data_IF_428811428643
#
_entry.id   IF_428811428643
#
_cell.length_a   1.000
_cell.length_b   1.000
_cell.length_c   1.000
_cell.angle_alpha   90.00
_cell.angle_beta   90.00
_cell.angle_gamma   90.00
#
_symmetry.space_group_name_H-M   'P 1'
#
loop_
_entity.id
_entity.type
_entity.pdbx_description
1 polymer ?
#
# COMPACT_ATOMS: atom_id res chain seq x y z
N UNK A 1 -3.63 -11.85 11.17
CA UNK A 1 -3.60 -11.17 10.07
C UNK A 1 -4.15 -11.83 9.21
N UNK A 2 -3.24 -12.76 8.34
CA UNK A 2 -3.01 -13.55 7.00
C UNK A 2 -4.46 -14.60 7.19
N UNK A 3 -3.93 -15.57 8.25
CA UNK A 3 -5.00 -16.36 8.48
C UNK A 3 -6.35 -16.42 8.18
N UNK A 4 -6.87 -14.60 8.78
CA UNK A 4 -8.25 -14.01 8.80
C UNK A 4 -8.17 -13.65 7.39
N UNK A 5 -7.63 -13.36 6.87
CA UNK A 5 -7.52 -12.90 4.90
C UNK A 5 -8.13 -14.18 4.58
N UNK A 6 -7.44 -15.17 4.68
CA UNK A 6 -7.47 -16.55 3.97
C UNK A 6 -9.58 -16.90 4.05
N UNK A 7 -9.71 -16.56 5.43
CA UNK A 7 -10.71 -16.91 6.09
C UNK A 7 -11.82 -16.31 5.16
N UNK A 8 -11.71 -14.79 5.14
CA UNK A 8 -12.32 -14.02 4.56
C UNK A 8 -12.53 -13.46 3.28
N UNK A 9 -11.72 -14.59 2.81
CA UNK A 9 -11.06 -14.25 1.31
C UNK A 9 -12.43 -14.12 -0.01
N UNK A 10 -12.12 -12.66 -0.96
CA UNK A 10 -13.48 -12.63 -1.75
C UNK A 10 -12.70 -13.09 -3.22
N UNK A 11 -13.23 -13.14 -3.91
CA UNK A 11 -13.37 -13.02 -5.26
C UNK A 11 -12.24 -11.54 -6.10
N UNK A 12 -11.17 -11.73 -6.83
CA UNK A 12 -10.54 -10.35 -7.03
C UNK A 12 -9.60 -10.25 -7.82
N UNK A 13 -9.31 -11.68 -8.94
CA UNK A 13 -9.02 -11.38 -10.01
C UNK A 13 -7.44 -11.82 -9.99
N UNK A 14 -7.19 -12.70 -9.15
CA UNK A 14 -5.72 -13.17 -8.87
C UNK A 14 -5.41 -11.90 -7.63
N UNK A 15 -5.60 -10.97 -6.71
CA UNK A 15 -5.15 -10.29 -5.83
C UNK A 15 -5.84 -11.45 -4.60
N UNK A 16 -5.55 -11.05 -3.50
CA UNK A 16 -5.90 -11.18 -2.20
C UNK A 16 -6.92 -10.52 -1.58
N UNK A 17 -8.31 -10.50 -2.11
CA UNK A 17 -9.33 -9.59 -1.26
C UNK A 17 -10.04 -10.10 0.11
N UNK A 18 -10.70 -9.33 0.89
CA UNK A 18 -11.33 -9.93 2.02
C UNK A 18 -12.63 -9.20 2.26
N UNK A 19 -13.79 -9.54 2.79
CA UNK A 19 -14.79 -9.61 3.41
C UNK A 19 -14.47 -8.79 4.71
N UNK A 20 -14.91 -6.74 4.25
CA UNK A 20 -14.07 -6.23 5.61
C UNK A 20 -14.35 -6.56 7.03
N UNK A 21 -16.15 -6.59 6.96
CA UNK A 21 -16.53 -6.41 7.98
C UNK A 21 -15.74 -7.85 8.64
N UNK A 22 -16.39 -9.18 7.90
CA UNK A 22 -15.73 -10.21 8.61
C UNK A 22 -14.63 -10.63 8.71
N UNK A 23 -13.60 -10.12 8.53
CA UNK A 23 -12.16 -10.14 8.80
C UNK A 23 -12.14 -9.23 9.60
N UNK A 24 -12.37 -7.95 9.96
CA UNK A 24 -12.10 -7.23 11.34
C UNK A 24 -12.84 -7.67 12.56
N UNK A 25 -13.69 -8.39 12.35
CA UNK A 25 -14.59 -8.69 13.39
C UNK A 25 -13.55 -9.75 13.84
N UNK A 26 -13.30 -10.92 12.67
CA UNK A 26 -12.57 -12.13 13.61
C UNK A 26 -11.42 -11.79 13.79
N UNK A 27 -10.62 -10.15 13.22
CA UNK A 27 -9.71 -10.41 13.97
C UNK A 27 -9.57 -9.33 15.43
N UNK A 28 -10.82 -8.77 15.68
CA UNK A 28 -10.98 -8.19 17.00
C UNK A 28 -11.36 -9.48 18.10
N UNK A 29 -12.19 -10.12 17.86
CA UNK A 29 -12.45 -11.55 18.28
C UNK A 29 -11.38 -12.12 19.41
N UNK A 30 -10.40 -12.66 18.20
CA UNK A 30 -9.19 -13.12 18.62
C UNK A 30 -8.17 -11.98 19.42
N UNK A 31 -8.41 -11.20 18.92
CA UNK A 31 -7.44 -10.79 20.64
C UNK A 31 -8.16 -10.51 21.78
N UNK A 32 -9.31 -10.04 21.22
CA UNK A 32 -10.18 -9.60 22.82
C UNK A 32 -10.55 -11.03 23.58
N UNK A 33 -10.13 -12.21 23.05
CA UNK A 33 -11.01 -13.49 24.05
C UNK A 33 -9.36 -14.05 24.36
N UNK A 34 -7.99 -13.39 23.44
CA UNK A 34 -6.97 -13.75 24.22
C UNK A 34 -6.63 -13.53 25.70
N UNK A 35 -5.99 -14.66 26.39
CA UNK A 35 -5.61 -14.35 28.33
C UNK A 35 -5.01 -13.57 28.24
N UNK A 36 -3.77 -13.18 27.44
CA UNK A 36 -2.94 -12.56 28.00
C UNK A 36 -2.98 -10.89 26.82
N UNK A 37 -3.96 -10.84 26.83
CA UNK A 37 -4.03 -9.39 26.04
C UNK A 37 -5.36 -8.72 26.51
N UNK A 38 -5.38 -7.33 26.82
CA UNK A 38 -5.84 -6.38 27.30
C UNK A 38 -6.10 -5.19 26.70
N UNK A 39 -7.72 -5.17 26.24
CA UNK A 39 -8.08 -4.12 25.32
C UNK A 39 -8.38 -2.63 25.84
N UNK A 40 -7.93 -1.94 26.15
CA UNK A 40 -8.03 -0.38 26.63
C UNK A 40 -8.66 0.13 25.34
N UNK A 41 -9.67 1.13 25.70
CA UNK A 41 -10.64 1.71 24.42
C UNK A 41 -10.50 3.60 24.57
N UNK A 42 -9.36 3.77 25.15
CA UNK A 42 -8.62 5.24 25.87
C UNK A 42 -7.36 5.72 24.61
N UNK A 43 -8.22 7.15 23.83
CA UNK A 43 -6.97 7.18 23.48
C UNK A 43 -5.43 8.14 24.28
N UNK A 44 -4.25 7.75 23.73
CA UNK A 44 -2.98 8.27 24.08
C UNK A 44 -2.93 9.45 23.18
N UNK A 45 -3.64 10.62 23.92
CA UNK A 45 -3.07 11.84 23.48
C UNK A 45 -1.77 12.31 23.92
N UNK A 46 -0.67 12.01 23.67
CA UNK A 46 1.01 12.29 24.22
C UNK A 46 1.17 11.48 24.03
N UNK A 47 2.99 11.61 24.51
CA UNK A 47 3.80 10.72 24.73
C UNK A 47 3.53 9.93 25.88
N UNK A 48 3.58 8.47 25.27
CA UNK A 48 3.81 7.32 26.53
C UNK A 48 4.29 7.68 27.65
N UNK A 49 3.42 7.27 28.18
CA UNK A 49 3.86 6.99 30.30
C UNK A 49 5.24 6.66 30.43
N UNK A 50 6.08 7.14 31.29
CA UNK A 50 7.65 6.67 31.46
C UNK A 50 7.66 5.30 31.93
N UNK A 51 6.59 4.86 32.79
CA UNK A 51 6.71 3.36 33.39
C UNK A 51 6.29 2.62 32.78
N UNK A 52 5.98 2.51 31.23
CA UNK A 52 6.31 1.67 30.27
C UNK A 52 6.96 0.91 29.53
N UNK A 53 7.71 0.02 29.64
CA UNK A 53 9.23 0.07 29.54
C UNK A 53 9.56 -1.02 28.28
N UNK A 54 8.44 -1.22 27.07
CA UNK A 54 8.25 -2.24 25.57
C UNK A 54 7.38 -1.68 24.86
N UNK A 55 6.78 -0.33 24.18
CA UNK A 55 6.25 0.04 24.46
C UNK A 55 6.37 -0.14 22.31
N UNK A 56 4.75 -0.11 21.67
CA UNK A 56 4.94 -0.08 20.35
C UNK A 56 3.75 0.78 19.62
N UNK A 57 4.24 2.06 18.94
CA UNK A 57 3.07 3.00 18.70
C UNK A 57 3.10 2.24 17.32
N UNK A 58 1.50 2.67 16.65
CA UNK A 58 1.42 1.62 15.37
C UNK A 58 0.07 2.57 15.17
N UNK A 59 -0.26 3.53 15.50
CA UNK A 59 -1.31 4.75 15.01
C UNK A 59 -1.87 4.62 13.86
N UNK A 60 -1.03 4.55 12.54
CA UNK A 60 -0.94 4.26 11.47
C UNK A 60 -1.53 5.70 10.86
N UNK A 61 -1.80 6.07 9.99
CA UNK A 61 -2.06 6.98 9.10
C UNK A 61 -2.32 8.60 9.56
N UNK A 62 -3.39 8.47 10.32
CA UNK A 62 -4.48 9.38 11.40
C UNK A 62 -3.79 9.24 12.79
N UNK A 63 -2.63 9.13 13.11
CA UNK A 63 -2.18 9.26 14.32
C UNK A 63 -3.10 10.98 15.13
N UNK A 64 -3.11 10.63 16.25
CA UNK A 64 -3.99 11.65 16.77
C UNK A 64 -3.00 12.98 16.99
N UNK A 65 -3.76 14.12 17.16
CA UNK A 65 -2.79 15.40 16.79
C UNK A 65 -2.02 15.35 18.15
N UNK A 66 -2.30 15.40 19.39
CA UNK A 66 -1.52 15.12 20.84
C UNK A 66 -0.18 14.50 20.61
N UNK A 67 -0.43 13.20 19.97
CA UNK A 67 0.88 11.50 20.32
C UNK A 67 1.64 12.53 18.47
N UNK A 68 1.12 13.50 17.47
CA UNK A 68 1.80 13.84 16.73
C UNK A 68 2.55 15.16 17.39
N UNK A 69 2.13 15.73 17.91
CA UNK A 69 2.62 17.18 18.60
C UNK A 69 4.11 16.02 19.19
N UNK A 70 3.49 15.33 20.29
CA UNK A 70 4.47 15.02 20.82
C UNK A 70 5.91 14.23 20.12
N UNK A 71 5.98 13.54 19.23
CA UNK A 71 6.61 12.95 18.53
C UNK A 71 7.18 14.26 17.93
N UNK A 72 6.93 15.26 17.30
CA UNK A 72 7.34 16.45 16.43
C UNK A 72 8.66 16.14 17.23
N UNK A 73 7.72 17.31 18.35
CA UNK A 73 8.85 18.01 19.94
C UNK A 73 10.05 16.70 19.90
N UNK A 74 10.17 15.83 20.36
CA UNK A 74 10.70 14.55 20.38
C UNK A 74 11.70 14.20 19.41
N UNK A 75 11.51 15.17 18.38
CA UNK A 75 12.32 14.54 16.65
C UNK A 75 13.26 15.77 16.70
N UNK A 76 12.74 17.07 16.89
CA UNK A 76 12.81 18.28 16.35
C UNK A 76 12.29 18.41 15.04
N UNK A 77 11.65 17.09 14.35
CA UNK A 77 11.02 17.49 12.73
C UNK A 77 10.18 18.70 12.65
N UNK A 78 9.82 19.20 11.93
CA UNK A 78 9.30 20.52 11.84
C UNK A 78 7.92 19.52 10.97
N UNK A 79 7.52 18.97 10.31
CA UNK A 79 6.82 17.97 9.92
C UNK A 79 6.57 16.35 9.91
N UNK A 80 5.70 15.56 10.24
CA UNK A 80 6.13 14.09 9.93
C UNK A 80 4.70 13.78 9.30
N UNK A 81 4.80 14.27 7.96
CA UNK A 81 3.29 14.41 6.45
C UNK A 81 3.81 13.82 5.10
N UNK A 82 2.94 13.06 4.67
CA UNK A 82 2.78 13.19 3.31
C UNK A 82 1.28 12.68 2.89
N UNK A 83 0.89 13.29 1.88
CA UNK A 83 -0.33 13.57 1.07
C UNK A 83 -0.48 11.57 0.52
N UNK A 84 -1.89 11.27 0.79
CA UNK A 84 -2.17 10.23 0.43
C UNK A 84 -3.81 10.27 -0.21
N UNK A 85 -4.09 9.97 -1.53
CA UNK A 85 -5.45 10.18 -2.37
C UNK A 85 -6.31 9.25 -2.62
N UNK A 86 -7.57 9.45 -2.33
CA UNK A 86 -8.56 8.14 -2.51
C UNK A 86 -9.15 8.62 -3.44
N UNK A 87 -9.60 7.08 -4.53
CA UNK A 87 -10.04 6.89 -5.28
C UNK A 87 -11.05 7.24 -5.08
N UNK A 88 -12.69 8.04 -6.15
CA UNK A 88 -13.73 7.21 -6.13
C UNK A 88 -14.48 6.49 -6.40
N UNK A 89 -15.57 6.39 -5.49
CA UNK A 89 -16.96 4.75 -5.77
C UNK A 89 -17.84 5.31 -6.42
N UNK A 90 -18.62 4.62 -7.46
CA UNK A 90 -19.68 4.96 -7.87
C UNK A 90 -20.98 4.14 -7.75
N UNK A 91 -22.03 4.11 -7.76
CA UNK A 91 -23.01 3.05 -7.77
C UNK A 91 -23.27 2.50 -8.97
N UNK A 92 -23.24 1.13 -8.72
CA UNK A 92 -23.49 0.35 -9.93
C UNK A 92 -23.72 -0.10 -10.93
N UNK A 93 -25.36 0.96 -10.25
CA UNK A 93 -26.98 0.92 -11.25
C UNK A 93 -26.61 2.25 -12.23
N UNK A 94 -25.58 3.02 -11.68
CA UNK A 94 -25.59 3.94 -12.24
C UNK A 94 -24.40 3.67 -13.54
N UNK A 95 -24.06 2.47 -13.94
CA UNK A 95 -23.50 2.26 -14.87
C UNK A 95 -24.05 2.06 -16.03
N UNK A 96 -23.68 2.59 -17.50
CA UNK A 96 -24.09 2.37 -18.54
C UNK A 96 -23.21 0.78 -18.89
N UNK A 97 -24.01 -0.16 -18.84
CA UNK A 97 -23.47 -1.41 -19.02
C UNK A 97 -23.96 -1.66 -21.10
N UNK A 98 -24.35 -1.20 -21.07
CA UNK A 98 -24.20 -1.32 -22.89
C UNK A 98 -22.55 -0.67 -23.24
N UNK A 99 -21.80 -0.09 -22.68
CA UNK A 99 -20.79 0.40 -22.69
C UNK A 99 -19.80 -0.86 -22.17
N UNK A 100 -20.05 -0.65 -21.47
CA UNK A 100 -18.35 -1.59 -20.17
C UNK A 100 -18.78 -3.10 -20.47
N UNK A 101 -17.52 -3.40 -20.17
CA UNK A 101 -17.70 -5.09 -20.02
C UNK A 101 -16.38 -5.24 -19.18
N UNK A 102 -17.43 -6.79 -18.08
CA UNK A 102 -16.87 -7.60 -16.88
C UNK A 102 -15.66 -8.20 -17.98
N UNK A 103 -14.54 -7.88 -17.55
CA UNK A 103 -13.07 -8.98 -17.49
C UNK A 103 -11.82 -8.40 -16.67
N UNK A 104 -11.35 -9.50 -16.20
CA UNK A 104 -10.20 -9.81 -15.80
C UNK A 104 -8.95 -9.72 -16.84
N UNK A 105 -7.99 -9.04 -16.80
CA UNK A 105 -6.69 -9.01 -17.26
C UNK A 105 -6.14 -10.37 -18.17
N UNK A 106 -5.51 -10.52 -18.79
CA UNK A 106 -5.34 -11.94 -19.70
C UNK A 106 -6.82 -12.89 -19.49
N UNK A 107 -7.34 -12.94 -19.23
CA UNK A 107 -8.74 -14.29 -18.72
C UNK A 107 -8.32 -15.07 -17.49
N UNK A 108 -7.64 -14.18 -16.78
CA UNK A 108 -7.25 -14.68 -15.26
C UNK A 108 -8.36 -15.20 -14.90
N UNK A 109 -8.66 -15.69 -14.08
CA UNK A 109 -9.38 -16.47 -13.18
C UNK A 109 -10.63 -17.04 -13.38
N UNK A 110 -11.82 -17.78 -12.39
CA UNK A 110 -13.12 -18.03 -13.01
C UNK A 110 -13.97 -16.71 -12.58
N UNK A 111 -13.73 -15.56 -12.58
CA UNK A 111 -14.66 -14.46 -12.07
C UNK A 111 -14.28 -13.36 -13.02
N UNK A 112 -15.32 -11.87 -13.36
CA UNK A 112 -14.60 -11.19 -13.88
C UNK A 112 -15.04 -9.80 -12.83
N UNK A 113 -13.81 -9.99 -12.06
CA UNK A 113 -13.89 -9.12 -11.07
C UNK A 113 -13.51 -7.64 -11.10
N UNK A 114 -13.59 -7.37 -12.58
CA UNK A 114 -13.45 -5.93 -13.17
C UNK A 114 -14.25 -5.63 -13.87
N UNK A 115 -15.05 -4.17 -14.00
CA UNK A 115 -15.84 -3.64 -15.00
C UNK A 115 -14.68 -2.52 -16.19
N UNK A 116 -14.91 -2.63 -17.33
CA UNK A 116 -14.24 -2.13 -17.90
C UNK A 116 -14.53 -0.74 -19.07
N UNK A 117 -14.25 0.06 -18.86
CA UNK A 117 -14.69 1.68 -19.61
C UNK A 117 -13.82 1.88 -20.78
N UNK A 118 -13.70 1.42 -21.61
CA UNK A 118 -13.17 1.37 -23.04
C UNK A 118 -13.23 3.31 -23.70
N UNK A 119 -11.70 3.73 -23.58
CA UNK A 119 -11.81 4.81 -24.03
C UNK A 119 -11.27 4.95 -26.03
N UNK A 120 -11.80 5.31 -26.61
CA UNK A 120 -11.20 6.03 -27.98
C UNK A 120 -9.63 6.41 -28.04
N UNK A 121 -8.81 7.15 -28.71
CA UNK A 121 -8.02 8.27 -28.50
C UNK A 121 -8.43 9.40 -28.12
N UNK A 122 -9.10 9.68 -29.38
CA UNK A 122 -9.96 10.97 -28.74
C UNK A 122 -10.57 11.36 -27.43
N UNK A 123 -11.36 10.38 -27.08
CA UNK A 123 -11.78 10.34 -25.83
C UNK A 123 -10.55 10.45 -24.68
N UNK A 124 -9.51 9.53 -24.75
CA UNK A 124 -8.64 9.60 -23.71
C UNK A 124 -7.78 11.15 -23.86
N UNK A 125 -8.04 11.71 -25.18
CA UNK A 125 -6.87 12.73 -25.41
C UNK A 125 -8.00 14.23 -24.85
N UNK A 126 -9.11 13.89 -24.64
CA UNK A 126 -10.35 14.79 -24.37
C UNK A 126 -10.18 15.09 -22.59
N UNK A 127 -10.27 13.94 -22.65
CA UNK A 127 -10.09 13.11 -21.08
C UNK A 127 -9.08 14.35 -20.19
N UNK A 128 -7.81 13.88 -20.93
CA UNK A 128 -6.68 14.85 -20.12
C UNK A 128 -6.84 16.10 -20.51
N UNK A 129 -7.35 16.14 -21.09
CA UNK A 129 -7.81 17.82 -21.18
C UNK A 129 -8.16 18.39 -20.18
N UNK A 130 -9.41 18.20 -19.84
CA UNK A 130 -10.84 18.14 -19.14
C UNK A 130 -9.74 18.32 -17.66
N UNK A 131 -9.06 16.59 -17.49
CA UNK A 131 -8.12 16.39 -16.41
C UNK A 131 -7.32 17.37 -16.01
N UNK A 132 -6.52 17.97 -17.00
CA UNK A 132 -5.01 18.90 -16.50
C UNK A 132 -6.17 20.54 -16.47
N UNK A 133 -7.01 20.51 -17.05
CA UNK A 133 -8.07 22.10 -16.43
C UNK A 133 -8.74 22.44 -15.71
N UNK A 134 -8.90 21.24 -14.74
CA UNK A 134 -10.04 20.82 -13.65
C UNK A 134 -9.31 21.80 -12.63
N UNK A 135 -10.39 22.64 -12.04
CA UNK A 135 -10.16 23.32 -10.64
C UNK A 135 -10.12 22.00 -9.51
N UNK A 136 -8.74 22.27 -9.18
CA UNK A 136 -7.95 21.67 -8.33
C UNK A 136 -8.41 22.00 -6.69
N UNK A 137 -8.07 21.41 -5.66
CA UNK A 137 -8.18 22.15 -4.43
C UNK A 137 -6.96 22.55 -4.10
N UNK A 138 -6.63 24.17 -3.43
CA UNK A 138 -5.52 25.07 -3.99
C UNK A 138 -4.32 24.62 -2.53
N UNK A 139 -3.51 24.89 -2.12
CA UNK A 139 -2.39 24.33 -1.62
C UNK A 139 -2.74 25.86 -0.78
N UNK A 140 -2.67 25.06 0.44
CA UNK A 140 -2.42 25.80 1.85
C UNK A 140 -1.01 26.21 1.40
N UNK A 141 0.11 26.71 1.90
CA UNK A 141 1.32 26.99 1.69
C UNK A 141 2.39 26.18 2.38
N UNK A 142 1.59 25.59 3.34
CA UNK A 142 2.27 24.39 3.94
C UNK A 142 2.03 22.87 2.94
N UNK A 143 1.09 22.68 1.87
CA UNK A 143 1.10 21.42 1.27
C UNK A 143 1.95 21.50 -0.04
N UNK A 144 2.38 22.70 -0.54
CA UNK A 144 3.00 22.56 -1.85
C UNK A 144 4.47 22.32 -1.51
N UNK A 145 5.01 22.34 -0.20
CA UNK A 145 6.52 21.35 0.28
C UNK A 145 6.04 20.07 0.52
N UNK A 146 5.26 19.34 0.78
CA UNK A 146 5.38 18.23 1.18
C UNK A 146 5.02 17.50 -0.05
N UNK A 147 5.95 16.52 -0.07
CA UNK A 147 6.18 15.04 -1.31
C UNK A 147 4.71 14.50 -1.52
N UNK A 148 4.07 14.30 -2.59
CA UNK A 148 3.39 13.01 -2.84
C UNK A 148 3.28 11.62 -2.25
N UNK A 149 2.96 10.69 -2.42
CA UNK A 149 3.56 9.61 -2.25
C UNK A 149 3.22 9.37 -3.61
N UNK A 150 4.67 8.38 -3.96
CA UNK A 150 4.92 8.47 -5.15
C UNK A 150 3.84 7.11 -6.24
N UNK A 151 3.62 6.29 -5.31
CA UNK A 151 2.85 4.79 -5.59
C UNK A 151 1.57 5.02 -6.04
N UNK A 152 1.46 6.11 -5.20
CA UNK A 152 -0.69 6.50 -4.79
C UNK A 152 -0.71 8.10 -5.37
N UNK A 153 -0.32 8.61 -6.63
CA UNK A 153 -0.32 9.93 -7.65
C UNK A 153 -1.72 10.10 -7.48
N UNK A 154 -1.83 11.60 -7.48
CA UNK A 154 -3.07 12.59 -8.00
C UNK A 154 -3.35 11.75 -9.53
N UNK A 155 -3.71 11.54 -10.33
CA UNK A 155 -4.06 11.11 -11.90
C UNK A 155 -3.84 12.37 -11.97
N UNK A 156 -4.79 13.62 -11.90
CA UNK A 156 -4.06 15.17 -12.54
C UNK A 156 -2.29 15.21 -12.62
N UNK A 157 -1.70 14.63 -11.11
CA UNK A 157 -0.40 14.96 -11.43
C UNK A 157 0.64 14.12 -12.59
N UNK A 158 -0.12 12.92 -12.01
CA UNK A 158 0.22 11.37 -13.97
C UNK A 158 0.28 11.89 -14.44
N UNK A 159 -1.19 12.55 -15.39
CA UNK A 159 -1.37 13.81 -16.52
C UNK A 159 -0.15 14.73 -16.73
N UNK A 160 0.12 15.85 -15.81
CA UNK A 160 1.27 17.13 -15.74
C UNK A 160 2.35 16.35 -16.42
N UNK A 161 3.11 14.79 -15.65
CA UNK A 161 4.36 14.20 -15.98
C UNK A 161 4.71 13.82 -17.40
N UNK A 162 3.18 13.34 -17.91
CA UNK A 162 3.21 13.18 -19.40
C UNK A 162 1.70 12.75 -19.94
N UNK A 163 1.07 12.94 -20.81
CA UNK A 163 0.01 12.75 -21.45
C UNK A 163 -0.18 11.31 -21.82
N UNK A 164 0.91 10.51 -21.93
CA UNK A 164 0.59 9.00 -22.17
C UNK A 164 0.78 8.54 -20.46
N UNK A 165 1.04 9.07 -19.51
CA UNK A 165 1.05 8.43 -18.56
C UNK A 165 0.54 7.53 -17.72
N UNK A 166 -0.84 8.34 -17.71
CA UNK A 166 -2.03 7.10 -16.94
C UNK A 166 -2.25 6.04 -18.09
N UNK A 167 -1.83 5.73 -19.59
CA UNK A 167 -2.00 4.80 -20.25
C UNK A 167 -1.05 3.91 -20.10
N UNK A 168 0.18 4.21 -19.02
CA UNK A 168 1.25 3.18 -18.98
C UNK A 168 1.05 2.77 -17.25
N UNK A 169 0.08 3.45 -16.72
CA UNK A 169 -0.59 3.49 -15.12
C UNK A 169 -1.87 2.90 -15.08
N UNK A 170 -2.52 3.60 -14.69
CA UNK A 170 -3.88 3.24 -13.95
C UNK A 170 -4.95 2.62 -15.20
N UNK A 171 -5.30 3.59 -16.72
CA UNK A 171 -5.50 3.38 -17.74
C UNK A 171 -5.10 2.43 -18.76
N UNK A 172 -3.54 1.74 -18.25
CA UNK A 172 -3.45 0.38 -19.62
C UNK A 172 -4.71 -0.13 -19.99
N UNK A 173 -4.52 -0.46 -21.37
CA UNK A 173 -5.27 -1.29 -21.70
C UNK A 173 -5.30 -2.80 -22.42
N UNK A 174 -3.89 -2.69 -21.19
CA UNK A 174 -2.71 -4.34 -21.95
C UNK A 174 -3.59 -5.70 -20.88
N UNK A 175 -4.03 -7.06 -21.91
CA UNK A 175 -4.09 -8.34 -21.75
C UNK A 175 -5.76 -7.83 -21.37
N UNK A 176 -6.44 -6.85 -21.76
CA UNK A 176 -8.41 -6.93 -22.43
C UNK A 176 -8.53 -6.58 -23.78
N UNK A 177 -9.56 -7.21 -24.15
CA UNK A 177 -9.97 -6.94 -24.98
C UNK A 177 -12.10 -6.25 -25.27
N UNK A 178 -11.90 -5.23 -25.93
CA UNK A 178 -13.42 -5.02 -25.86
C UNK A 178 -13.88 -5.79 -26.89
N UNK A 179 -14.99 -6.06 -25.92
CA UNK A 179 -16.20 -7.28 -27.31
C UNK A 179 -16.88 -6.72 -28.31
N UNK A 180 -17.18 -5.39 -28.08
CA UNK A 180 -17.91 -4.70 -29.15
C UNK A 180 -16.96 -4.53 -30.38
N UNK A 181 -15.34 -4.63 -30.36
CA UNK A 181 -14.86 -4.10 -31.74
C UNK A 181 -13.60 -5.11 -31.65
N UNK A 182 -13.59 -6.52 -30.77
CA UNK A 182 -12.85 -7.59 -30.88
C UNK A 182 -11.06 -6.96 -30.84
N UNK A 183 -10.69 -5.81 -30.29
CA UNK A 183 -9.14 -5.25 -30.37
C UNK A 183 -9.05 -4.57 -28.85
N UNK A 184 -8.13 -4.67 -28.62
CA UNK A 184 -7.35 -3.74 -27.27
C UNK A 184 -8.24 -2.25 -27.66
N UNK A 185 -8.91 -1.46 -26.22
CA UNK A 185 -8.93 -0.36 -26.33
C UNK A 185 -7.80 0.83 -26.82
N UNK A 186 -8.08 1.76 -26.71
CA UNK A 186 -6.91 2.49 -27.06
C UNK A 186 -6.27 3.53 -25.08
N UNK A 187 -7.36 2.98 -24.36
CA UNK A 187 -7.38 3.12 -22.73
C UNK A 187 -8.15 2.49 -22.08
N UNK A 188 -8.59 2.43 -20.67
CA UNK A 188 -9.33 1.60 -20.18
C UNK A 188 -9.16 1.87 -18.82
N UNK A 189 -10.29 2.20 -18.46
CA UNK A 189 -10.71 2.69 -16.74
C UNK A 189 -11.21 1.70 -16.07
N UNK A 190 -10.91 0.85 -15.35
CA UNK A 190 -11.28 -0.25 -14.71
C UNK A 190 -11.92 -0.21 -13.22
N UNK A 191 -13.26 -0.67 -12.71
CA UNK A 191 -14.14 -0.53 -11.96
C UNK A 191 -13.78 -1.86 -11.14
N UNK A 192 -13.58 -2.09 -9.52
CA UNK A 192 -13.20 -3.14 -9.09
C UNK A 192 -15.38 -3.01 -7.87
N UNK A 193 -14.83 -4.19 -7.70
CA UNK A 193 -16.09 -4.21 -6.34
C UNK A 193 -15.96 -3.63 -5.29
N UNK A 194 -16.36 -2.96 -4.67
CA UNK A 194 -16.01 -2.14 -3.28
C UNK A 194 -16.96 -3.04 -2.05
N UNK A 195 -18.07 -3.48 -1.78
CA UNK A 195 -19.32 -3.97 -1.26
C UNK A 195 -19.19 -5.45 -1.88
N UNK A 196 -19.63 -6.43 -0.52
CA UNK A 196 -20.23 -7.74 -1.00
C UNK A 196 -21.40 -7.71 -1.65
N UNK A 197 -22.35 -6.98 -1.53
CA UNK A 197 -23.35 -6.81 -2.48
C UNK A 197 -23.23 -6.39 -3.96
N UNK A 198 -21.87 -6.20 -4.27
CA UNK A 198 -21.64 -5.32 -5.83
C UNK A 198 -22.41 -3.94 -6.02
N UNK A 199 -23.12 -3.59 -5.35
CA UNK A 199 -23.85 -2.20 -5.48
C UNK A 199 -22.91 -1.32 -5.78
N UNK A 200 -21.91 -0.94 -5.47
CA UNK A 200 -20.38 0.24 -5.19
C UNK A 200 -19.56 -0.40 -6.21
N UNK A 201 -18.77 0.11 -6.70
CA UNK A 201 -17.81 0.04 -7.61
C UNK A 201 -16.96 1.25 -7.04
N UNK A 202 -15.58 0.64 -7.43
CA UNK A 202 -14.07 1.51 -7.30
C UNK A 202 -13.48 1.60 -7.98
N UNK A 203 -13.20 3.00 -8.23
CA UNK A 203 -12.27 3.75 -9.72
C UNK A 203 -11.00 3.57 -9.38
N UNK A 204 -10.69 2.09 -10.16
CA UNK A 204 -9.33 1.61 -10.11
C UNK A 204 -8.10 2.62 -10.08
N UNK A 205 -7.20 2.92 -9.41
CA UNK A 205 -5.99 3.65 -9.57
C UNK A 205 -6.59 5.27 -9.87
N UNK A 206 -7.60 5.94 -9.66
CA UNK A 206 -8.21 7.32 -10.01
C UNK A 206 -8.30 7.92 -8.29
N UNK A 207 -7.28 7.81 -8.10
CA UNK A 207 -6.84 8.59 -7.00
C UNK A 207 -6.41 10.24 -7.23
N UNK A 208 -7.34 11.16 -6.42
CA UNK A 208 -7.20 12.52 -7.15
C UNK A 208 -7.40 13.72 -6.13
N UNK A 209 -7.41 14.91 -6.17
CA UNK A 209 -7.53 16.41 -5.88
C UNK A 209 -8.34 17.06 -6.46
N UNK A 210 -8.94 17.16 -7.24
CA UNK A 210 -9.90 17.68 -8.03
C UNK A 210 -10.95 18.11 -7.05
N UNK A 211 -11.33 19.11 -7.16
CA UNK A 211 -12.53 19.68 -6.47
C UNK A 211 -13.80 18.94 -6.94
N UNK A 212 -14.58 18.79 -5.81
CA UNK A 212 -15.83 17.85 -6.00
C UNK A 212 -17.01 17.89 -7.39
N UNK A 213 -17.17 19.33 -7.49
CA UNK A 213 -18.02 19.64 -8.25
C UNK A 213 -16.89 19.55 -10.07
N UNK A 214 -15.91 19.63 -10.25
CA UNK A 214 -15.19 19.13 -11.18
C UNK A 214 -15.00 17.88 -11.26
N UNK A 215 -14.43 16.64 -10.57
CA UNK A 215 -14.25 15.78 -10.15
C UNK A 215 -15.32 15.17 -11.16
N UNK A 216 -16.51 15.16 -10.49
CA UNK A 216 -17.38 14.62 -10.97
C UNK A 216 -17.92 14.71 -12.77
N UNK A 217 -17.60 15.82 -13.03
CA UNK A 217 -17.67 15.94 -14.52
C UNK A 217 -16.70 15.87 -15.30
N UNK A 218 -15.88 15.81 -14.78
CA UNK A 218 -14.28 15.21 -15.53
C UNK A 218 -14.29 13.82 -15.61
N UNK A 219 -15.05 12.94 -14.42
CA UNK A 219 -15.21 11.38 -14.29
C UNK A 219 -16.71 10.87 -15.02
N UNK A 220 -17.42 11.74 -15.66
CA UNK A 220 -18.42 11.64 -15.97
C UNK A 220 -17.88 11.57 -17.78
N UNK A 221 -16.78 12.28 -18.03
CA UNK A 221 -16.65 11.94 -19.79
C UNK A 221 -15.46 10.42 -20.00
N UNK A 222 -15.29 9.90 -18.95
CA UNK A 222 -15.34 8.36 -19.20
C UNK A 222 -16.75 7.41 -20.07
N UNK A 223 -16.29 6.86 -20.75
CA UNK A 223 -17.48 6.12 -21.74
C UNK A 223 -18.01 4.84 -20.27
N UNK A 224 -19.26 5.10 -20.24
CA UNK A 224 -19.94 3.77 -19.58
C UNK A 224 -19.96 4.30 -18.13
N UNK A 225 -19.97 5.96 -17.95
CA UNK A 225 -20.21 6.53 -16.69
C UNK A 225 -20.85 7.80 -16.75
N UNK A 226 -20.98 8.31 -18.13
CA UNK A 226 -21.56 9.78 -18.22
C UNK A 226 -22.84 10.28 -17.35
N UNK A 227 -23.49 9.05 -16.53
CA UNK A 227 -24.73 9.54 -15.97
C UNK A 227 -24.48 8.51 -14.36
N UNK A 228 -22.96 8.66 -14.33
CA UNK A 228 -22.35 7.92 -13.17
C UNK A 228 -22.82 8.81 -11.70
N UNK A 229 -23.52 8.21 -10.78
CA UNK A 229 -23.94 8.76 -9.03
C UNK A 229 -22.67 7.87 -7.99
N UNK A 230 -21.80 9.31 -7.40
CA UNK A 230 -20.69 8.76 -6.47
C UNK A 230 -21.29 8.91 -5.67
N UNK A 231 -21.17 7.39 -5.07
CA UNK A 231 -20.98 7.13 -3.08
C UNK A 231 -20.21 8.43 -2.49
N UNK A 232 -19.28 8.21 -3.19
CA UNK A 232 -17.86 8.88 -2.44
C UNK A 232 -17.25 9.72 -3.82
N UNK A 233 -16.86 10.76 -3.56
CA UNK A 233 -16.01 11.43 -4.12
C UNK A 233 -14.38 11.21 -3.73
N UNK A 234 -13.53 11.24 -4.49
CA UNK A 234 -11.75 11.23 -4.44
C UNK A 234 -10.99 12.12 -3.21
N UNK A 235 -10.39 12.04 -2.89
CA UNK A 235 -9.81 13.46 -1.81
C UNK A 235 -8.35 12.71 -1.42
N UNK A 236 -7.54 14.35 -1.06
CA UNK A 236 -6.40 13.99 -0.60
C UNK A 236 -6.57 13.87 1.01
N UNK A 237 -5.93 13.21 1.65
CA UNK A 237 -5.61 12.52 2.99
C UNK A 237 -4.21 13.04 3.29
N UNK A 238 -4.02 13.46 4.73
CA UNK A 238 -2.79 14.08 5.08
C UNK A 238 -2.17 12.60 5.91
N UNK A 239 -1.00 11.75 5.45
CA UNK A 239 -1.26 10.49 6.35
C UNK A 239 0.16 11.20 7.24
N UNK A 240 0.45 10.58 8.53
CA UNK A 240 1.51 10.58 9.36
C UNK A 240 2.66 9.46 9.10
N UNK A 241 3.94 9.82 8.94
CA UNK A 241 5.16 8.79 9.26
C UNK A 241 5.92 9.71 9.68
N UNK A 242 7.19 8.67 10.45
CA UNK A 242 8.48 9.36 11.12
C UNK A 242 9.52 9.20 9.51
N UNK A 243 10.89 9.71 10.04
CA UNK A 243 11.99 9.70 9.49
C UNK A 243 12.48 8.30 9.95
N UNK A 244 11.82 7.15 9.71
CA UNK A 244 12.47 6.04 10.03
C UNK A 244 14.03 6.28 9.82
N UNK A 245 14.52 6.04 8.56
CA UNK A 245 16.14 5.90 8.74
C UNK A 245 16.91 6.73 9.76
N UNK A 246 16.21 7.84 9.81
CA UNK A 246 17.45 8.71 11.01
C UNK A 246 16.60 8.36 11.90
N UNK A 247 15.29 7.88 12.50
CA UNK A 247 14.76 7.65 13.51
C UNK A 247 14.53 6.60 14.75
N UNK A 248 15.03 5.45 13.56
CA UNK A 248 14.76 3.89 13.91
C UNK A 248 16.02 3.16 14.26
N UNK A 249 16.09 2.84 14.84
CA UNK A 249 17.18 1.54 14.91
C UNK A 249 16.66 0.16 14.20
N UNK A 250 17.92 -1.18 13.92
CA UNK A 250 17.52 -2.42 13.07
C UNK A 250 16.25 -2.86 13.85
N UNK A 251 15.86 -2.67 15.16
CA UNK A 251 14.89 -3.29 15.91
C UNK A 251 14.14 -2.55 15.95
N UNK A 252 13.98 -1.78 15.11
CA UNK A 252 12.97 -0.81 15.33
C UNK A 252 12.43 0.17 16.78
N UNK A 253 13.71 0.20 17.17
CA UNK A 253 13.75 0.87 18.31
C UNK A 253 13.46 2.50 17.74
N UNK A 254 12.98 3.61 18.72
CA UNK A 254 13.14 5.09 18.50
C UNK A 254 14.81 5.28 19.07
N UNK A 255 15.24 5.83 18.32
CA UNK A 255 16.85 5.87 18.59
C UNK A 255 17.28 7.32 19.74
N UNK A 256 15.50 8.18 20.03
CA UNK A 256 15.69 9.14 21.00
C UNK A 256 15.36 8.34 22.52
N UNK A 257 13.97 7.53 22.30
CA UNK A 257 13.76 6.88 23.45
C UNK A 257 13.73 5.22 23.41
N UNK A 258 14.62 4.41 23.21
CA UNK A 258 14.84 3.03 23.29
C UNK A 258 13.79 2.44 23.49
N UNK A 259 12.80 2.67 24.60
CA UNK A 259 11.63 1.90 25.55
C UNK A 259 10.55 1.67 24.60
N UNK A 260 10.53 2.77 23.35
CA UNK A 260 9.72 2.49 22.44
C UNK A 260 10.23 2.20 21.12
N UNK A 261 9.12 1.71 20.49
CA UNK A 261 9.25 0.90 18.41
C UNK A 261 8.16 1.80 17.74
N UNK A 262 8.50 2.22 16.87
CA UNK A 262 7.47 2.03 15.94
C UNK A 262 6.83 1.21 14.76
N UNK A 263 5.03 0.84 14.73
CA UNK A 263 5.59 -0.40 13.49
C UNK A 263 4.17 0.19 12.49
N UNK A 264 3.81 -0.48 11.64
CA UNK A 264 2.57 -0.20 10.73
C UNK A 264 3.30 1.09 9.80
N UNK A 265 2.26 1.52 9.27
CA UNK A 265 2.14 2.68 8.49
C UNK A 265 2.91 4.45 8.32
N UNK A 266 2.76 4.62 10.32
CA UNK A 266 3.71 5.48 10.67
C UNK A 266 5.21 5.45 10.22
N UNK A 267 5.89 3.93 10.12
CA UNK A 267 6.73 3.47 10.03
C UNK A 267 7.66 4.54 8.92
N UNK A 268 6.59 4.44 7.82
CA UNK A 268 6.63 4.81 6.69
C UNK A 268 7.02 3.42 5.46
N UNK A 269 6.25 2.41 6.38
CA UNK A 269 5.95 1.35 5.08
C UNK A 269 4.14 2.10 4.54
N UNK A 270 3.88 1.42 3.55
CA UNK A 270 2.44 1.19 3.24
C UNK A 270 2.17 0.02 2.48
N UNK A 271 0.49 -0.05 2.65
CA UNK A 271 -0.27 -1.25 2.50
C UNK A 271 -0.44 -1.88 4.01
N UNK A 272 -1.56 -2.65 3.89
CA UNK A 272 -1.94 -3.59 4.73
C UNK A 272 -0.85 -4.87 5.20
N UNK A 273 -0.45 -5.43 4.13
CA UNK A 273 0.40 -6.86 4.79
C UNK A 273 1.95 -6.12 5.31
N UNK A 274 2.25 -5.03 4.21
CA UNK A 274 3.55 -4.20 4.97
C UNK A 274 3.63 -3.55 6.74
N UNK A 275 1.93 -3.50 6.81
CA UNK A 275 1.84 -2.62 7.89
C UNK A 275 1.85 -3.91 9.25
N UNK A 276 1.16 -4.74 8.53
CA UNK A 276 1.20 -6.28 9.83
C UNK A 276 2.72 -6.98 9.73
N UNK A 277 3.32 -7.06 8.69
CA UNK A 277 4.75 -7.24 8.58
C UNK A 277 5.65 -6.78 9.82
N UNK A 278 5.46 -5.28 9.27
CA UNK A 278 6.18 -4.50 10.32
C UNK A 278 5.72 -4.68 11.88
N UNK A 279 4.26 -4.60 12.30
CA UNK A 279 4.07 -5.08 13.25
C UNK A 279 4.32 -6.32 14.30
N UNK A 280 4.28 -7.20 13.23
CA UNK A 280 4.92 -8.48 13.66
C UNK A 280 6.04 -8.84 14.05
N UNK A 281 7.26 -7.47 12.65
CA UNK A 281 8.52 -7.75 13.79
C UNK A 281 8.77 -7.10 14.98
N UNK A 282 8.37 -6.07 14.81
CA UNK A 282 8.13 -4.87 16.32
C UNK A 282 7.90 -6.04 17.59
N UNK A 283 6.78 -6.63 17.58
CA UNK A 283 6.51 -7.75 18.32
C UNK A 283 7.43 -8.43 18.71
N UNK A 284 7.70 -9.41 17.36
CA UNK A 284 9.05 -10.47 17.92
C UNK A 284 10.52 -10.22 18.32
N UNK A 285 10.68 -8.52 18.25
CA UNK A 285 11.75 -8.17 18.32
C UNK A 285 11.56 -7.29 20.11
N UNK A 286 10.41 -7.16 20.44
CA UNK A 286 9.99 -6.32 21.69
C UNK A 286 10.22 -7.46 23.05
N UNK A 287 9.77 -8.76 22.16
CA UNK A 287 9.99 -9.67 23.01
C UNK A 287 10.80 -10.74 23.12
N UNK A 288 11.91 -10.63 22.25
CA UNK A 288 13.48 -10.89 22.56
C UNK A 288 14.00 -10.52 23.55
N UNK A 289 14.12 -8.75 23.63
CA UNK A 289 14.20 -7.90 23.94
C UNK A 289 13.83 -7.92 26.04
N UNK A 290 12.58 -8.33 25.97
CA UNK A 290 12.44 -8.56 27.20
C UNK A 290 12.46 -9.71 27.84
N UNK A 291 12.58 -11.12 27.23
CA UNK A 291 13.85 -12.26 27.24
C UNK A 291 14.74 -12.11 27.35
N UNK A 292 15.65 -10.86 26.81
CA UNK A 292 16.59 -10.84 27.37
C UNK A 292 17.94 -12.07 25.89
N UNK A 293 17.05 -12.06 24.94
CA UNK A 293 17.51 -12.98 23.66
C UNK A 293 18.11 -11.85 22.70
N UNK A 294 18.98 -12.60 21.76
CA UNK A 294 19.26 -12.49 20.66
C UNK A 294 18.54 -11.63 19.67
N UNK A 295 18.04 -10.60 18.72
CA UNK A 295 16.72 -10.30 18.00
C UNK A 295 17.19 -11.24 16.65
N UNK A 296 16.43 -11.68 16.35
CA UNK A 296 16.27 -12.40 15.07
C UNK A 296 16.22 -11.40 13.79
N UNK A 297 16.39 -11.21 13.11
CA UNK A 297 16.63 -10.29 11.46
C UNK A 297 16.31 -11.33 10.49
N UNK A 298 15.21 -10.71 9.29
CA UNK A 298 15.01 -11.30 8.57
C UNK A 298 16.28 -10.63 7.49
N UNK A 299 16.60 -12.01 6.51
CA UNK A 299 17.46 -11.93 5.81
C UNK A 299 17.14 -10.59 4.79
N UNK A 300 17.55 -9.82 4.30
CA UNK A 300 17.12 -8.74 3.11
C UNK A 300 16.88 -9.28 1.94
N UNK A 301 17.14 -10.67 1.29
CA UNK A 301 16.27 -11.10 0.09
C UNK A 301 14.75 -11.27 0.25
N UNK A 302 14.68 -11.68 1.91
CA UNK A 302 13.06 -11.60 2.27
C UNK A 302 12.24 -10.44 2.11
N UNK A 303 11.07 -10.35 1.53
CA UNK A 303 10.10 -9.13 1.29
C UNK A 303 10.02 -8.80 2.57
N UNK A 304 10.14 -9.08 3.80
CA UNK A 304 9.98 -8.81 5.32
C UNK A 304 11.73 -8.14 5.40
N UNK A 305 12.54 -8.59 5.10
CA UNK A 305 14.06 -7.72 5.56
C UNK A 305 14.46 -7.33 4.72
N UNK A 306 13.72 -6.66 3.27
CA UNK A 306 13.69 -5.69 2.24
C UNK A 306 13.34 -4.27 2.78
N UNK A 307 12.04 -4.97 3.45
CA UNK A 307 11.29 -3.77 4.07
C UNK A 307 11.67 -3.07 5.18
N UNK A 308 12.18 -3.93 6.11
CA UNK A 308 13.10 -3.37 7.55
C UNK A 308 13.92 -2.67 7.32
N UNK A 309 14.86 -3.09 6.14
CA UNK A 309 15.84 -2.76 5.00
C UNK A 309 15.60 -1.27 4.59
N UNK A 310 14.71 -1.08 3.88
CA UNK A 310 14.14 0.42 3.87
C UNK A 310 14.30 1.60 4.41
N UNK A 311 13.18 0.77 5.72
CA UNK A 311 13.16 1.47 7.36
C UNK A 311 14.30 2.16 7.73
N UNK A 312 15.43 1.25 7.76
CA UNK A 312 16.61 1.05 8.82
C UNK A 312 17.87 1.46 7.94
N UNK A 313 17.82 1.11 6.61
CA UNK A 313 19.70 1.40 6.11
C UNK A 313 19.56 2.05 5.39
N UNK A 314 18.71 1.63 4.08
CA UNK A 314 19.57 1.51 3.00
C UNK A 314 18.27 3.15 1.93
N UNK A 315 17.43 3.49 2.82
CA UNK A 315 16.81 4.93 1.78
C UNK A 315 17.67 5.62 2.10
N UNK A 316 17.76 6.67 1.54
CA UNK A 316 18.11 7.80 1.40
C UNK A 316 17.25 9.17 2.56
N UNK A 317 17.81 9.25 3.78
CA UNK A 317 17.12 9.85 5.03
C UNK A 317 16.41 11.33 4.17
N UNK A 318 17.07 11.85 3.26
CA UNK A 318 16.40 13.21 2.54
C UNK A 318 15.22 13.58 1.45
N UNK A 319 15.17 11.72 0.88
CA UNK A 319 14.05 11.37 -0.22
C UNK A 319 13.63 10.91 0.78
N UNK A 320 13.55 10.13 1.88
CA UNK A 320 12.89 8.89 2.46
C UNK A 320 10.86 9.49 2.22
N UNK A 321 10.37 7.94 1.55
CA UNK A 321 8.92 8.38 1.03
C UNK A 321 8.63 7.21 1.86
N UNK A 322 7.43 6.86 2.07
CA UNK A 322 6.91 5.48 2.55
C UNK A 322 6.46 4.70 1.32
N UNK A 323 6.61 3.31 1.17
CA UNK A 323 6.78 2.74 -0.06
C UNK A 323 6.17 1.12 0.42
N UNK A 324 5.44 0.31 -0.45
CA UNK A 324 5.14 -0.72 -0.37
C UNK A 324 6.37 -1.55 -0.83
N UNK A 325 5.69 -2.96 -0.56
CA UNK A 325 6.79 -4.03 -1.08
C UNK A 325 6.99 -3.78 -2.60
N UNK A 326 8.17 -3.92 -2.98
CA UNK A 326 8.20 -3.82 -4.46
C UNK A 326 9.94 -4.27 -4.50
N UNK A 327 9.84 -5.26 -5.44
CA UNK A 327 11.36 -5.65 -6.18
C UNK A 327 12.58 -4.58 -6.78
N UNK A 328 12.37 -3.42 -6.49
CA UNK A 328 13.35 -2.44 -6.15
C UNK A 328 13.96 -2.57 -4.78
N UNK A 329 13.08 -3.19 -3.81
CA UNK A 329 14.05 -2.98 -2.43
C UNK A 329 14.70 -4.17 -2.52
N UNK A 330 14.68 -5.25 -3.03
CA UNK A 330 15.27 -6.68 -2.87
C UNK A 330 17.18 -6.20 -2.90
N UNK A 331 17.80 -7.09 -2.73
CA UNK A 331 18.92 -7.47 -3.28
C UNK A 331 19.12 -7.11 -4.96
N UNK A 332 19.70 -6.47 -6.09
CA UNK A 332 19.99 -7.05 -7.07
C UNK A 332 20.43 -8.38 -7.42
N UNK A 333 19.63 -9.35 -8.06
CA UNK A 333 20.35 -10.60 -8.60
C UNK A 333 21.54 -10.33 -9.74
N UNK A 334 21.89 -11.44 -9.65
CA UNK A 334 22.55 -11.53 -11.34
C UNK A 334 22.50 -10.70 -12.26
N UNK A 335 23.03 -9.79 -13.01
CA UNK A 335 22.75 -9.38 -13.98
C UNK A 335 22.75 -10.36 -15.16
N UNK A 336 22.75 -11.60 -15.11
CA UNK A 336 22.92 -12.55 -16.52
C UNK A 336 23.46 -14.17 -16.04
N UNK A 337 22.37 -14.87 -16.55
CA UNK A 337 22.72 -16.26 -16.36
C UNK A 337 23.38 -17.21 -17.16
N UNK A 338 23.75 -18.02 -16.93
CA UNK A 338 24.71 -19.09 -18.16
C UNK A 338 23.01 -19.91 -18.69
N UNK A 339 22.74 -19.80 -20.11
CA UNK A 339 21.94 -21.11 -20.22
C UNK A 339 22.31 -22.66 -20.39
N UNK A 340 21.14 -23.17 -20.85
CA UNK A 340 21.41 -24.32 -20.74
C UNK A 340 22.61 -24.89 -22.20
N UNK A 341 22.66 -24.00 -23.13
CA UNK A 341 23.86 -23.96 -24.36
C UNK A 341 24.96 -23.27 -23.72
N UNK A 342 25.59 -23.01 -22.74
CA UNK A 342 26.38 -22.09 -22.44
C UNK A 342 27.03 -20.80 -22.33
N UNK A 343 25.68 -20.42 -22.97
CA UNK A 343 25.57 -18.75 -23.26
C UNK A 343 25.08 -17.76 -22.69
N UNK A 344 25.48 -16.43 -22.43
CA UNK A 344 25.33 -16.13 -21.65
C UNK A 344 24.33 -14.96 -21.65
N UNK A 345 23.30 -15.00 -20.84
CA UNK A 345 21.70 -13.99 -21.02
C UNK A 345 21.28 -13.23 -20.20
N UNK A 346 20.73 -11.83 -20.59
CA UNK A 346 20.39 -10.81 -19.60
C UNK A 346 19.25 -10.88 -18.62
N UNK A 347 19.08 -11.29 -17.75
CA UNK A 347 17.95 -11.05 -17.25
C UNK A 347 17.24 -10.09 -16.83
N UNK A 348 16.06 -10.09 -17.29
CA UNK A 348 15.49 -8.60 -17.30
C UNK A 348 14.11 -8.76 -17.35
N UNK A 349 13.12 -7.97 -17.22
CA UNK A 349 11.68 -8.25 -16.79
C UNK A 349 11.27 -9.31 -16.22
N UNK A 350 10.38 -10.00 -16.42
CA UNK A 350 9.61 -10.94 -15.67
C UNK A 350 10.64 -12.65 -14.91
N UNK A 351 11.81 -12.43 -15.59
CA UNK A 351 12.73 -13.84 -15.29
C UNK A 351 13.15 -12.75 -13.92
N UNK A 352 13.36 -11.58 -14.06
CA UNK A 352 14.16 -10.82 -12.97
C UNK A 352 13.52 -10.68 -11.60
N UNK A 353 12.10 -10.59 -11.72
CA UNK A 353 11.25 -10.63 -10.72
C UNK A 353 10.68 -12.10 -10.45
N UNK A 354 10.80 -13.00 -10.70
CA UNK A 354 10.34 -14.44 -10.72
C UNK A 354 11.83 -15.07 -9.99
N UNK A 355 13.35 -15.11 -10.39
CA UNK A 355 14.36 -15.00 -9.40
C UNK A 355 14.01 -14.79 -7.97
N UNK A 356 14.22 -13.04 -8.11
CA UNK A 356 13.56 -12.36 -6.47
C UNK A 356 12.50 -13.19 -6.00
N UNK A 357 11.82 -13.54 -6.25
CA UNK A 357 10.37 -13.89 -5.59
C UNK A 357 11.02 -15.59 -5.06
N UNK A 358 11.60 -16.20 -6.25
CA UNK A 358 11.91 -17.18 -5.74
C UNK A 358 13.17 -17.32 -4.48
N UNK A 359 14.02 -16.46 -4.53
CA UNK A 359 14.91 -16.11 -3.55
C UNK A 359 14.40 -15.73 -2.48
N UNK A 360 13.53 -14.70 -2.16
CA UNK A 360 12.58 -14.42 -1.22
C UNK A 360 11.60 -15.71 -0.13
N UNK A 361 11.61 -16.53 -1.36
CA UNK A 361 10.69 -17.37 -0.88
C UNK A 361 11.49 -18.59 -0.35
N UNK A 362 12.70 -18.83 -0.42
CA UNK A 362 13.96 -20.01 0.06
C UNK A 362 14.22 -19.25 0.98
N UNK A 363 14.69 -17.75 1.28
CA UNK A 363 15.25 -17.50 2.43
C UNK A 363 14.18 -17.03 3.46
N UNK A 364 13.20 -17.32 3.20
CA UNK A 364 11.62 -16.82 4.51
C UNK A 364 12.16 -18.18 5.46
N UNK A 365 12.13 -19.87 5.11
CA UNK A 365 11.92 -20.82 6.03
C UNK A 365 13.19 -20.53 7.28
N UNK A 366 14.70 -20.33 6.37
CA UNK A 366 15.41 -20.07 7.24
C UNK A 366 15.36 -19.00 8.40
N UNK A 367 14.85 -17.58 8.54
CA UNK A 367 14.10 -16.63 9.03
C UNK A 367 13.63 -17.54 10.12
N UNK A 368 12.45 -17.78 9.71
CA UNK A 368 11.59 -18.45 10.41
C UNK A 368 12.04 -19.66 11.33
N UNK A 369 13.03 -20.63 11.15
CA UNK A 369 13.46 -21.67 11.52
C UNK A 369 14.40 -20.84 13.07
N UNK A 370 15.58 -19.91 12.41
CA UNK A 370 15.99 -19.18 13.48
C UNK A 370 15.16 -18.60 14.42
N UNK A 371 14.33 -18.00 14.31
CA UNK A 371 12.90 -17.60 15.09
C UNK A 371 12.54 -18.26 15.65
N UNK A 372 12.03 -19.87 15.78
CA UNK A 372 11.89 -20.73 16.24
C UNK A 372 12.42 -21.44 17.12
N UNK A 373 13.87 -21.61 16.55
CA UNK A 373 15.00 -21.87 17.51
C UNK A 373 15.08 -21.17 18.88
N UNK A 374 14.88 -19.81 18.46
CA UNK A 374 15.12 -18.50 19.50
C UNK A 374 14.15 -18.72 20.64
N UNK A 375 12.92 -19.17 20.48
CA UNK A 375 12.03 -19.23 21.60
C UNK A 375 12.12 -20.52 22.37
N UNK A 376 12.54 -21.44 21.48
CA UNK A 376 12.92 -22.58 22.88
C UNK A 376 14.71 -22.48 23.15
N UNK A 377 15.30 -21.92 22.48
CA UNK A 377 17.03 -21.89 23.24
C UNK A 377 16.49 -20.88 24.57
N UNK A 378 16.37 -22.11 25.40
CA UNK A 378 16.52 -21.86 27.52
C UNK A 378 17.88 -20.75 27.38
N UNK A 379 17.31 -19.54 28.28
CA UNK A 379 18.11 -18.79 28.97
C UNK A 379 19.49 -19.48 29.24
N UNK A 380 20.32 -19.28 28.75
CA UNK A 380 21.92 -20.06 29.48
C UNK A 380 22.08 -18.57 30.13
N UNK A 381 22.11 -18.69 32.09
CA UNK A 381 22.44 -17.96 32.91
C UNK A 381 22.77 -16.64 32.75
#
# INVERSE_FOLDING_TARGET
IMAKGDAHAVPAGGALAVDRHGFSQAVTDTLTAHPLIEVDRTEIDGWPPEEWRHVIIATGPLTSDGLSQAILERTGEEHLAFFDAIAPIVHTDSINMDVVWAQSRYDKGDATDYLNCPMTEAQYEAFIDALLESDKTEFREWEANTPYFEACLPIEVMAERGRETLRFGPMKPVGLTDPRTGKAAHAVVQLRQDNKLGTLRNIVGFQTKMRYGAQADVLRMIPGLEKAEFARLGGIHRNSFIRSPILLDEELRFRPDPRLRFAGQITGVEGYIESAAIGMLAGRLAAAEIAGRAPTIPAPETAMGSLLGHLTQNANPDTFQPMNVNFGLFPPPPPFEITANGKRRKIKGRDRKMLLAAGALQAYPDYEKLYQESLTATQAA
#
